data_IF_455568612917
#
_entry.id   IF_455568612917
#
_cell.length_a   1.000
_cell.length_b   1.000
_cell.length_c   1.000
_cell.angle_alpha   90.00
_cell.angle_beta   90.00
_cell.angle_gamma   90.00
#
_symmetry.space_group_name_H-M   'P 1'
#
loop_
_entity.id
_entity.type
_entity.pdbx_description
1 polymer ?
#
# COMPACT_ATOMS: atom_id res chain seq x y z
N UNK A 1 -4.49 5.20 -20.27
CA UNK A 1 -3.47 5.67 -19.44
C UNK A 1 -2.48 5.15 -19.06
N UNK A 2 -1.53 5.14 -18.45
CA UNK A 2 -0.49 4.64 -18.95
C UNK A 2 0.35 4.06 -17.47
N UNK A 3 0.61 3.22 -17.33
CA UNK A 3 1.23 2.53 -16.18
C UNK A 3 2.63 2.62 -15.98
N UNK A 4 3.33 3.03 -17.09
CA UNK A 4 4.32 2.82 -17.81
C UNK A 4 5.70 3.92 -17.44
N UNK A 5 6.35 3.57 -16.55
CA UNK A 5 7.47 4.20 -15.96
C UNK A 5 7.75 3.75 -15.02
N UNK A 6 9.21 4.24 -14.94
CA UNK A 6 10.31 3.64 -13.73
C UNK A 6 10.13 4.72 -12.56
N UNK A 7 10.29 3.94 -11.61
CA UNK A 7 11.06 4.94 -9.99
C UNK A 7 12.11 6.12 -10.32
N UNK A 8 13.17 5.17 -11.04
CA UNK A 8 14.25 5.61 -11.26
C UNK A 8 14.80 6.86 -11.83
N UNK A 9 13.57 6.22 -13.07
CA UNK A 9 13.59 7.89 -14.39
C UNK A 9 12.24 9.25 -13.70
N UNK A 10 11.60 8.64 -12.73
CA UNK A 10 11.29 9.65 -12.25
C UNK A 10 12.60 10.43 -11.19
N UNK A 11 12.52 9.91 -10.69
CA UNK A 11 13.89 10.49 -9.66
C UNK A 11 15.19 11.59 -10.65
N UNK A 12 14.99 10.82 -11.36
CA UNK A 12 15.57 11.76 -12.17
C UNK A 12 15.32 12.53 -12.82
N UNK A 13 14.37 12.80 -13.31
CA UNK A 13 13.06 13.94 -14.11
C UNK A 13 12.60 14.92 -12.91
N UNK A 14 12.45 14.37 -12.01
CA UNK A 14 11.93 15.46 -10.88
C UNK A 14 12.56 16.17 -10.04
N UNK A 15 13.84 15.46 -9.75
CA UNK A 15 15.05 16.10 -8.32
C UNK A 15 14.17 15.89 -7.23
N UNK A 16 14.28 17.23 -6.10
CA UNK A 16 14.00 17.42 -5.21
C UNK A 16 12.72 17.34 -5.05
N UNK A 17 11.61 17.34 -5.90
CA UNK A 17 10.49 17.64 -5.99
C UNK A 17 9.33 16.26 -5.85
N UNK A 18 10.47 15.24 -5.70
CA UNK A 18 10.09 13.37 -5.95
C UNK A 18 10.32 12.91 -4.09
N UNK A 19 9.69 12.93 -3.29
CA UNK A 19 10.12 12.15 -1.88
C UNK A 19 9.95 10.92 -2.41
N UNK A 20 11.10 9.99 -1.83
CA UNK A 20 12.01 8.62 -1.95
C UNK A 20 11.67 8.23 -0.42
N UNK A 21 10.57 7.07 -0.83
CA UNK A 21 10.65 6.22 0.52
C UNK A 21 11.54 5.23 0.99
N UNK A 22 12.28 5.52 1.68
CA UNK A 22 13.33 3.81 2.05
C UNK A 22 13.17 2.75 2.87
N UNK A 23 12.20 2.70 2.99
CA UNK A 23 11.93 1.56 3.17
C UNK A 23 11.33 -0.04 2.38
N UNK A 24 12.31 -0.50 2.65
CA UNK A 24 12.32 -1.80 1.75
C UNK A 24 11.33 -2.67 2.24
N UNK A 25 10.54 -2.99 0.81
CA UNK A 25 9.11 -3.91 0.47
C UNK A 25 9.78 -4.82 0.29
N UNK A 26 8.44 -6.04 0.28
CA UNK A 26 8.80 -6.78 -0.64
C UNK A 26 7.16 -7.21 -1.59
N UNK A 27 7.76 -7.54 -2.79
CA UNK A 27 6.63 -7.76 -3.87
C UNK A 27 5.62 -8.94 -3.76
N UNK A 28 4.53 -8.64 -3.25
CA UNK A 28 3.42 -9.83 -3.43
C UNK A 28 2.38 -9.87 -4.18
N UNK A 29 1.53 -8.95 -4.71
CA UNK A 29 0.40 -9.22 -5.84
C UNK A 29 1.05 -8.93 -6.93
N UNK A 30 0.45 -9.55 -8.12
CA UNK A 30 0.77 -9.60 -9.65
C UNK A 30 1.04 -8.00 -10.61
N UNK A 31 0.72 -7.50 -10.02
CA UNK A 31 0.87 -5.86 -10.57
C UNK A 31 2.46 -5.33 -9.61
N UNK A 32 3.07 -5.33 -10.47
CA UNK A 32 4.81 -5.27 -9.76
C UNK A 32 4.94 -3.46 -9.76
N UNK A 33 4.27 -3.16 -11.15
CA UNK A 33 4.20 -1.39 -10.75
C UNK A 33 2.63 -0.86 -11.31
N UNK A 34 2.79 0.05 -10.26
CA UNK A 34 1.24 0.64 -10.46
C UNK A 34 1.27 2.21 -9.12
N UNK A 35 0.26 2.57 -9.44
CA UNK A 35 0.37 4.12 -9.39
C UNK A 35 -1.28 4.11 -8.83
N UNK A 36 -1.12 5.58 -7.99
CA UNK A 36 -2.03 5.91 -7.75
C UNK A 36 -2.61 7.25 -7.01
N UNK A 37 -3.79 7.92 -6.68
CA UNK A 37 -3.55 8.82 -5.76
C UNK A 37 -3.79 7.71 -4.22
N UNK A 38 -2.88 9.05 -3.47
CA UNK A 38 -3.21 8.01 -1.82
C UNK A 38 -4.13 8.25 -1.02
N UNK A 39 -4.71 6.82 -0.49
CA UNK A 39 -5.38 7.27 0.69
C UNK A 39 -4.62 6.31 1.93
N UNK A 40 -5.10 6.70 3.16
CA UNK A 40 -4.63 6.16 4.45
C UNK A 40 -5.43 5.37 5.21
N UNK A 41 -4.63 4.19 6.06
CA UNK A 41 -4.97 3.89 7.51
C UNK A 41 -4.07 3.40 8.20
N UNK A 42 -3.98 4.51 9.37
CA UNK A 42 -3.14 3.96 10.48
C UNK A 42 -3.94 3.13 11.41
N UNK A 43 -3.24 2.07 12.07
CA UNK A 43 -3.42 1.26 12.55
C UNK A 43 -2.74 0.17 13.35
N UNK A 44 -3.08 -0.49 14.24
CA UNK A 44 -1.78 -1.49 15.05
C UNK A 44 -2.57 -2.49 15.44
N UNK A 45 -1.95 -3.53 14.48
CA UNK A 45 -2.37 -4.95 15.01
C UNK A 45 -3.89 -5.33 14.53
N UNK A 46 -4.79 -4.21 14.48
CA UNK A 46 -6.42 -4.05 13.65
C UNK A 46 -6.38 -3.73 12.15
N UNK A 47 -7.37 -4.82 11.53
CA UNK A 47 -7.33 -4.15 10.06
C UNK A 47 -8.94 -3.93 10.04
N UNK A 48 -9.17 -4.04 11.01
CA UNK A 48 -10.91 -3.24 10.94
C UNK A 48 -11.69 -2.48 9.71
N UNK A 49 -10.50 -1.15 9.45
CA UNK A 49 -10.88 -0.27 9.06
C UNK A 49 -10.17 -0.63 7.43
N UNK A 50 -9.16 -1.17 7.42
CA UNK A 50 -9.04 -1.35 6.23
C UNK A 50 -9.58 -2.51 5.47
N UNK A 51 -9.98 -3.28 5.93
CA UNK A 51 -11.32 -4.18 5.53
C UNK A 51 -12.88 -3.45 4.91
N UNK A 52 -13.10 -2.36 5.39
CA UNK A 52 -14.22 -1.82 5.36
C UNK A 52 -13.59 -0.41 4.48
N UNK A 53 -12.74 0.03 4.35
CA UNK A 53 -11.97 0.82 3.18
C UNK A 53 -12.54 0.37 1.57
N UNK A 54 -11.77 -0.90 1.94
CA UNK A 54 -11.37 -1.84 0.73
C UNK A 54 -12.65 -2.15 0.09
N UNK A 55 -13.66 -2.32 0.53
CA UNK A 55 -15.25 -2.62 -0.24
C UNK A 55 -15.19 -1.03 -0.57
N UNK A 56 -15.13 -0.52 -0.30
CA UNK A 56 -15.61 1.13 -1.22
C UNK A 56 -14.96 1.04 -2.19
N UNK A 57 -15.61 1.84 -3.53
CA UNK A 57 -14.63 2.10 -4.74
C UNK A 57 -13.90 2.63 -4.58
N UNK A 58 -12.69 2.15 -4.95
CA UNK A 58 -11.02 2.63 -5.05
C UNK A 58 -10.96 3.61 -5.89
N UNK A 59 -11.57 3.91 -7.47
CA UNK A 59 -11.57 4.68 -8.24
C UNK A 59 -9.70 4.95 -8.58
N UNK A 60 -9.23 3.56 -8.77
CA UNK A 60 -7.60 3.64 -9.15
C UNK A 60 -6.87 4.39 -7.76
N UNK A 61 -7.08 4.30 -6.73
CA UNK A 61 -6.49 4.88 -5.35
C UNK A 61 -5.28 3.16 -4.81
N UNK A 62 -4.36 3.68 -4.31
CA UNK A 62 -3.22 3.31 -3.63
C UNK A 62 -3.56 3.76 -2.06
N UNK A 63 -3.86 2.07 -1.36
CA UNK A 63 -4.11 2.81 -0.17
C UNK A 63 -2.67 2.60 0.94
N UNK A 64 -2.44 3.41 1.71
CA UNK A 64 -0.95 2.66 2.12
C UNK A 64 -1.42 2.42 3.57
N UNK A 65 -1.24 2.20 3.98
CA UNK A 65 -1.22 1.02 5.37
C UNK A 65 -0.13 1.14 6.35
N UNK A 66 -0.32 2.16 7.61
CA UNK A 66 0.87 2.19 8.11
C UNK A 66 0.28 1.43 9.30
N UNK A 67 0.52 0.12 9.36
CA UNK A 67 0.74 -0.42 10.62
C UNK A 67 2.01 -0.85 11.85
N UNK A 68 2.76 0.72 11.73
CA UNK A 68 3.83 1.08 12.31
C UNK A 68 4.93 0.10 12.24
N UNK A 69 5.01 -1.22 11.16
CA UNK A 69 5.99 -1.46 11.11
C UNK A 69 6.34 -3.52 11.51
N UNK A 70 5.15 -3.48 12.42
CA UNK A 70 4.42 -4.70 13.31
C UNK A 70 4.59 -5.76 12.29
N UNK A 71 5.36 -7.07 12.62
CA UNK A 71 4.84 -8.11 11.63
C UNK A 71 4.60 -9.11 12.54
N UNK A 72 3.61 -9.03 13.44
CA UNK A 72 3.22 -9.51 14.79
C UNK A 72 1.90 -10.35 13.90
N UNK A 73 0.77 -9.43 13.53
CA UNK A 73 0.13 -9.88 12.88
C UNK A 73 -0.22 -9.58 11.57
N UNK A 74 -0.93 -10.22 10.01
CA UNK A 74 -1.32 -9.70 8.88
C UNK A 74 -2.14 -9.08 9.10
N UNK A 75 -2.18 -7.78 8.37
CA UNK A 75 -3.13 -6.67 7.77
C UNK A 75 -4.01 -7.13 6.89
N UNK A 76 -3.32 -7.61 5.81
CA UNK A 76 -4.42 -8.08 4.82
C UNK A 76 -4.05 -9.36 4.21
N UNK A 77 -4.79 -10.23 4.07
CA UNK A 77 -4.93 -11.48 3.16
C UNK A 77 -5.54 -11.84 2.07
N UNK A 78 -5.89 -12.97 1.91
CA UNK A 78 -6.52 -12.76 0.26
C UNK A 78 -8.13 -12.50 -0.14
N UNK A 79 -8.99 -12.54 1.25
CA UNK A 79 -10.15 -11.62 0.74
C UNK A 79 -10.10 -10.86 1.21
N UNK A 80 -9.11 -9.36 1.79
CA UNK A 80 -9.29 -8.16 1.76
C UNK A 80 -8.75 -7.81 0.34
N UNK A 81 -7.64 -8.45 0.49
CA UNK A 81 -6.65 -8.03 -1.01
C UNK A 81 -8.10 -8.12 -2.64
N UNK A 82 -8.76 -9.48 -2.20
CA UNK A 82 -9.66 -9.33 -3.68
C UNK A 82 -10.79 -8.77 -3.39
N UNK A 83 -10.92 -8.04 -2.37
CA UNK A 83 -12.03 -7.20 -2.02
C UNK A 83 -11.60 -5.86 -2.50
N UNK A 84 -10.01 -5.22 -2.37
CA UNK A 84 -9.72 -4.16 -3.47
C UNK A 84 -9.52 -4.43 -4.64
N UNK A 85 -9.05 -5.13 -5.32
CA UNK A 85 -9.09 -5.62 -6.79
C UNK A 85 -10.74 -5.67 -7.14
N UNK A 86 -11.35 -6.12 -6.84
CA UNK A 86 -12.65 -5.98 -7.17
C UNK A 86 -13.51 -4.71 -7.40
N UNK A 87 -13.09 -3.71 -6.20
CA UNK A 87 -13.59 -2.34 -6.43
C UNK A 87 -12.87 -1.46 -6.85
N UNK A 88 -11.45 -1.63 -7.48
CA UNK A 88 -10.96 -0.68 -8.84
C UNK A 88 -9.64 0.09 -7.79
N UNK A 89 -9.46 -0.81 -6.83
CA UNK A 89 -7.79 -0.12 -6.32
C UNK A 89 -7.01 -0.50 -6.79
N UNK A 90 -6.17 0.61 -7.13
CA UNK A 90 -4.49 -0.01 -7.85
C UNK A 90 -3.68 -0.65 -6.81
N UNK A 91 -3.58 -0.50 -5.57
CA UNK A 91 -2.52 -0.98 -4.40
C UNK A 91 -2.65 -0.97 -3.61
N UNK A 92 -1.95 -1.55 -2.76
CA UNK A 92 -1.55 -1.61 -1.30
C UNK A 92 -0.17 -1.51 -1.05
N UNK A 93 0.06 -0.84 -0.04
CA UNK A 93 1.31 -0.44 0.49
C UNK A 93 1.32 -0.13 1.82
N UNK A 94 1.61 -1.48 2.36
CA UNK A 94 1.60 -1.95 3.80
C UNK A 94 3.13 -2.09 4.73
N UNK A 95 3.24 -0.68 5.70
CA UNK A 95 4.18 -0.96 6.69
C UNK A 95 3.84 -1.94 7.73
N UNK A 96 4.04 -3.19 7.46
CA UNK A 96 3.46 -4.22 8.23
C UNK A 96 3.72 -5.49 7.22
N UNK A 97 2.73 -6.44 7.74
CA UNK A 97 3.18 -7.95 7.38
C UNK A 97 1.51 -8.23 6.32
N UNK A 98 1.18 -9.53 5.88
CA UNK A 98 0.15 -9.83 5.23
C UNK A 98 1.00 -11.02 5.34
N UNK A 99 -0.40 -12.08 4.83
CA UNK A 99 -0.70 -13.62 4.91
C UNK A 99 -1.42 -14.11 3.44
N UNK A 100 -1.09 -15.16 3.02
CA UNK A 100 -2.08 -15.55 1.67
C UNK A 100 -0.92 -15.13 0.37
N UNK A 101 0.53 -15.32 1.26
CA UNK A 101 1.24 -14.86 0.13
C UNK A 101 1.05 -15.73 -1.23
N UNK A 102 1.02 -16.77 -1.55
CA UNK A 102 0.37 -17.14 -2.69
C UNK A 102 -0.94 -17.19 -3.40
N UNK A 103 -1.72 -16.99 -2.70
CA UNK A 103 -2.95 -16.29 -3.43
C UNK A 103 -2.88 -14.74 -4.18
N UNK A 104 -1.96 -14.03 -2.62
CA UNK A 104 -1.82 -12.85 -3.22
C UNK A 104 -1.23 -12.49 -5.06
N UNK A 105 0.17 -13.41 -5.09
CA UNK A 105 0.67 -13.45 -5.84
C UNK A 105 -0.05 -13.75 -7.41
N UNK A 106 -1.42 -13.84 -7.63
CA UNK A 106 -1.64 -14.10 -8.52
C UNK A 106 -2.87 -12.92 -8.65
N UNK A 107 -3.11 -11.77 -7.89
CA UNK A 107 -4.27 -11.02 -7.94
C UNK A 107 -4.11 -9.92 -9.12
N UNK A 108 -4.90 -9.23 -9.64
CA UNK A 108 -4.65 -7.67 -10.30
C UNK A 108 -4.69 -7.10 -9.50
N UNK A 109 -3.21 -6.91 -8.64
CA UNK A 109 -3.34 -5.67 -7.67
C UNK A 109 -1.86 -5.47 -7.31
N UNK A 110 -1.67 -4.74 -7.12
CA UNK A 110 -0.14 -3.55 -6.37
C UNK A 110 -0.23 -4.24 -5.17
N UNK A 111 0.55 -5.02 -4.85
CA UNK A 111 0.95 -5.05 -3.27
C UNK A 111 2.26 -5.29 -2.66
N UNK A 112 2.25 -4.46 -1.97
CA UNK A 112 4.37 -4.21 -1.21
C UNK A 112 3.35 -4.14 0.20
N UNK A 113 4.67 -5.29 0.89
CA UNK A 113 4.79 -5.09 2.49
C UNK A 113 6.18 -5.32 3.08
N UNK A 114 6.34 -5.76 4.07
CA UNK A 114 7.47 -5.91 4.97
C UNK A 114 7.68 -7.33 5.29
N UNK A 115 6.59 -8.58 5.01
CA UNK A 115 7.20 -9.50 5.58
C UNK A 115 5.36 -10.33 5.43
N UNK A 116 5.65 -11.21 6.09
CA UNK A 116 4.43 -12.09 6.12
C UNK A 116 4.07 -12.69 7.61
N UNK A 117 2.88 -13.01 7.80
CA UNK A 117 2.64 -13.61 9.21
C UNK A 117 1.46 -14.22 9.12
N UNK A 118 0.87 -15.36 9.30
CA UNK A 118 0.17 -15.97 9.46
C UNK A 118 -1.17 -16.00 9.67
N UNK A 119 -0.99 -14.87 11.57
CA UNK A 119 -1.45 -14.25 12.45
C UNK A 119 -2.39 -13.29 12.12
N UNK A 120 -4.06 -13.47 11.83
CA UNK A 120 -4.77 -13.17 12.08
C UNK A 120 -5.02 -11.39 12.73
N UNK A 121 -5.59 -10.35 12.40
CA UNK A 121 -5.14 -9.08 12.92
C UNK A 121 -6.78 -9.06 13.89
N UNK A 122 -6.52 -7.98 14.71
CA UNK A 122 -8.22 -7.99 15.54
C UNK A 122 -8.81 -6.96 14.16
N UNK A 123 -10.21 -6.83 14.18
CA UNK A 123 -11.10 -6.44 13.51
C UNK A 123 -11.48 -5.41 14.35
N UNK A 124 -11.78 -4.78 15.42
CA UNK A 124 -12.20 -3.84 15.99
C UNK A 124 -12.29 -2.23 15.19
N UNK A 125 -11.58 -2.15 14.61
CA UNK A 125 -11.88 -0.88 13.84
C UNK A 125 -10.97 0.47 14.36
N UNK A 126 -9.90 -0.02 15.29
CA UNK A 126 -9.16 1.15 15.93
C UNK A 126 -8.25 1.40 14.72
N UNK A 127 -7.98 2.72 14.96
CA UNK A 127 -7.41 3.51 14.26
C UNK A 127 -8.00 4.75 13.25
N UNK A 128 -6.97 5.06 12.39
CA UNK A 128 -7.61 6.38 11.69
C UNK A 128 -7.88 5.93 10.56
N UNK A 129 -8.48 6.84 9.51
CA UNK A 129 -8.48 7.28 7.91
C UNK A 129 -8.10 8.22 7.45
N UNK A 130 -7.60 8.18 6.24
CA UNK A 130 -7.24 9.48 5.76
C UNK A 130 -6.40 10.33 6.46
N UNK A 131 -5.51 10.27 7.93
CA UNK A 131 -4.85 10.83 8.35
C UNK A 131 -3.09 10.91 7.67
N UNK A 132 -2.34 11.98 7.87
CA UNK A 132 -0.90 11.40 7.54
C UNK A 132 -0.18 10.29 8.08
N UNK A 133 0.16 10.02 7.26
CA UNK A 133 1.52 8.67 7.91
C UNK A 133 2.80 8.68 7.15
N UNK A 134 3.59 8.42 8.56
CA UNK A 134 4.86 8.70 8.47
C UNK A 134 5.87 7.45 8.59
N UNK A 135 6.44 7.05 7.83
CA UNK A 135 7.53 5.93 7.58
C UNK A 135 8.09 5.90 6.13
N UNK A 136 10.03 5.18 6.32
CA UNK A 136 10.77 5.03 5.38
C UNK A 136 11.42 6.80 5.26
N UNK A 137 11.24 7.62 5.90
CA UNK A 137 11.74 8.96 5.52
C UNK A 137 10.97 9.71 4.87
N UNK A 138 9.99 9.16 4.93
CA UNK A 138 8.61 10.27 4.09
C UNK A 138 7.44 10.00 4.47
N UNK A 139 6.36 11.32 4.45
CA UNK A 139 4.98 11.58 4.66
C UNK A 139 4.27 11.27 3.73
N UNK A 140 3.27 10.16 3.41
CA UNK A 140 2.33 10.05 2.66
C UNK A 140 0.85 11.01 3.34
N UNK A 141 0.65 11.42 2.38
CA UNK A 141 -0.24 12.18 2.55
C UNK A 141 -1.70 12.21 1.60
N UNK A 142 -3.32 12.19 2.11
CA UNK A 142 -4.07 11.81 0.97
C UNK A 142 -3.79 12.99 -0.04
N UNK A 143 -4.05 12.28 -0.69
CA UNK A 143 -4.16 13.37 -2.60
C UNK A 143 -3.12 13.38 -2.99
N UNK A 144 -1.73 12.85 -2.55
CA UNK A 144 -0.43 12.69 -3.14
C UNK A 144 -0.62 11.67 -3.86
N UNK A 145 0.18 11.44 -5.13
CA UNK A 145 0.43 10.34 -5.88
C UNK A 145 1.87 9.73 -5.47
N UNK A 146 1.56 7.95 -5.82
CA UNK A 146 2.41 7.35 -5.59
C UNK A 146 2.57 6.53 -6.56
N UNK A 147 4.27 6.20 -6.66
CA UNK A 147 4.47 5.60 -7.81
C UNK A 147 5.52 3.95 -7.26
N UNK A 148 5.09 3.39 -7.58
CA UNK A 148 5.40 1.93 -6.91
C UNK A 148 6.04 0.84 -8.00
N UNK A 149 7.63 0.52 -7.99
CA UNK A 149 7.98 -0.63 -9.13
C UNK A 149 9.08 -1.64 -8.26
N UNK A 150 9.62 -2.38 -8.84
CA UNK A 150 11.01 -3.15 -8.18
C UNK A 150 11.66 -2.80 -7.53
N UNK A 151 11.95 -0.93 -8.03
CA UNK A 151 13.26 0.08 -7.51
C UNK A 151 12.56 0.47 -6.12
N UNK A 152 11.24 0.90 -5.85
CA UNK A 152 11.13 1.56 -4.62
C UNK A 152 9.76 2.03 -4.81
N UNK A 153 9.27 2.96 -3.62
CA UNK A 153 8.37 3.76 -3.61
C UNK A 153 8.60 4.99 -3.56
N UNK A 154 7.86 6.24 -3.98
CA UNK A 154 8.30 7.36 -4.74
C UNK A 154 6.61 8.35 -4.79
N UNK A 155 6.67 9.68 -4.39
CA UNK A 155 5.46 10.20 -4.10
C UNK A 155 5.83 11.64 -4.50
N UNK A 156 4.85 12.12 -5.30
CA UNK A 156 5.02 13.44 -5.68
C UNK A 156 3.46 14.27 -5.29
N UNK A 157 3.50 15.41 -4.72
CA UNK A 157 2.39 16.10 -4.04
C UNK A 157 1.51 16.61 -5.33
N UNK A 158 0.30 16.39 -5.06
CA UNK A 158 -1.00 16.24 -5.22
C UNK A 158 -1.60 15.11 -6.03
#
# INVERSE_FOLDING_TARGET
VTDTFATADLVDEHGDSLRVCDTQFRQFGAHRTFTGRVRTVSCYQDNGLVRELLRTPGEGCVLVIDGRGSLHTALTGDLIARSAADNGWAGLIVNGAVRDSAVLAGLPLGIKALGTNPRKSSKAGNGAVDVPVGFGGVTFLPGDTVYADDDGVVLLAG
#
